data_IF_362443439460
#
_entry.id   IF_362443439460
#
_cell.length_a   1.000
_cell.length_b   1.000
_cell.length_c   1.000
_cell.angle_alpha   90.00
_cell.angle_beta   90.00
_cell.angle_gamma   90.00
#
_symmetry.space_group_name_H-M   'P 1'
#
loop_
_entity.id
_entity.type
_entity.pdbx_description
1 polymer ?
#
# COMPACT_ATOMS: atom_id res chain seq x y z
N UNK A 1 8.01 -12.31 -5.52
CA UNK A 1 8.01 -11.93 -7.05
C UNK A 1 9.27 -12.07 -7.41
N UNK A 2 9.24 -12.58 -8.94
CA UNK A 2 10.75 -12.35 -8.97
C UNK A 2 11.05 -10.96 -10.03
N UNK A 3 12.20 -10.22 -9.76
CA UNK A 3 12.59 -9.00 -9.92
C UNK A 3 12.84 -9.26 -11.37
N UNK A 4 12.25 -9.12 -12.14
CA UNK A 4 12.22 -9.04 -13.93
C UNK A 4 13.68 -7.91 -14.23
N UNK A 5 13.76 -6.90 -13.26
CA UNK A 5 15.30 -6.07 -14.15
C UNK A 5 15.12 -5.35 -12.71
N UNK A 6 16.38 -4.88 -12.41
CA UNK A 6 16.70 -4.13 -11.33
C UNK A 6 16.01 -2.50 -11.38
N UNK A 7 15.39 -1.75 -10.95
CA UNK A 7 15.33 -0.16 -10.89
C UNK A 7 16.51 0.48 -10.66
N UNK A 8 17.18 1.96 -11.61
CA UNK A 8 17.73 2.63 -10.88
C UNK A 8 17.09 2.94 -9.40
N UNK A 9 18.26 2.42 -8.35
CA UNK A 9 18.40 3.37 -7.04
C UNK A 9 18.55 4.62 -7.05
N UNK A 10 17.76 5.26 -6.88
CA UNK A 10 18.38 6.75 -6.17
C UNK A 10 18.06 7.01 -4.95
N UNK A 11 19.10 7.57 -3.97
CA UNK A 11 18.84 7.77 -2.70
C UNK A 11 18.11 8.97 -2.15
N UNK A 12 17.06 8.99 -2.22
CA UNK A 12 16.01 10.60 -1.76
C UNK A 12 15.94 10.56 -0.07
N UNK A 13 16.27 11.58 -0.07
CA UNK A 13 16.52 12.51 1.59
C UNK A 13 15.68 13.34 1.70
N UNK A 14 14.45 13.64 1.19
CA UNK A 14 13.17 14.47 1.08
C UNK A 14 11.75 13.31 1.94
N UNK A 15 10.95 14.23 2.73
CA UNK A 15 10.25 13.40 3.45
C UNK A 15 8.69 12.57 3.04
N UNK A 16 9.33 12.65 1.44
CA UNK A 16 7.98 11.98 1.21
C UNK A 16 8.00 12.39 -0.48
N UNK A 17 7.53 11.65 -1.39
CA UNK A 17 8.32 9.80 -1.48
C UNK A 17 9.83 9.47 -1.30
N UNK A 18 9.83 8.45 -0.49
CA UNK A 18 10.84 8.22 -0.69
C UNK A 18 11.77 6.78 -1.15
N UNK A 19 12.68 6.28 -1.21
CA UNK A 19 13.49 5.20 -1.90
C UNK A 19 12.60 4.09 -1.19
N UNK A 20 12.16 3.38 -2.36
CA UNK A 20 11.62 2.19 -2.00
C UNK A 20 12.33 0.43 -2.75
N UNK A 21 12.13 -0.48 -2.39
CA UNK A 21 12.71 -2.11 -2.69
C UNK A 21 12.37 -1.98 -4.30
N UNK A 22 12.72 -2.75 -5.30
CA UNK A 22 12.11 -3.26 -6.12
C UNK A 22 11.22 -4.06 -6.13
N UNK A 23 10.79 -4.81 -5.15
CA UNK A 23 9.53 -5.87 -5.01
C UNK A 23 8.68 -4.77 -4.40
N UNK A 24 8.29 -3.57 -4.23
CA UNK A 24 7.07 -3.28 -3.65
C UNK A 24 6.88 -2.09 -5.24
N UNK A 25 8.24 -1.96 -6.05
CA UNK A 25 7.84 -1.40 -7.29
C UNK A 25 7.02 -2.19 -7.97
N UNK A 26 7.51 -3.52 -8.07
CA UNK A 26 6.75 -4.67 -9.01
C UNK A 26 5.65 -4.90 -8.66
N UNK A 27 5.43 -5.09 -7.24
CA UNK A 27 4.19 -5.40 -6.48
C UNK A 27 2.80 -4.48 -7.17
N UNK A 28 3.26 -3.39 -7.85
CA UNK A 28 1.95 -3.07 -8.74
C UNK A 28 1.60 -3.40 -10.18
N UNK A 29 2.70 -4.32 -10.56
CA UNK A 29 2.37 -4.91 -12.01
C UNK A 29 1.45 -6.89 -11.68
N UNK A 30 0.42 -6.40 -11.81
CA UNK A 30 -0.45 -7.50 -11.66
C UNK A 30 -1.92 -7.83 -12.30
N UNK A 31 -2.07 -8.28 -12.77
CA UNK A 31 -3.56 -8.72 -14.32
C UNK A 31 -4.27 -7.85 -13.42
N UNK A 32 -5.33 -7.33 -14.62
CA UNK A 32 -6.43 -6.48 -14.52
C UNK A 32 -7.16 -7.20 -13.42
N UNK A 33 -7.95 -6.91 -12.50
CA UNK A 33 -8.76 -7.43 -11.57
C UNK A 33 -10.17 -6.25 -11.07
N UNK A 34 -11.35 -6.72 -11.55
CA UNK A 34 -12.22 -5.99 -10.81
C UNK A 34 -12.87 -5.53 -9.40
N UNK A 35 -12.51 -4.64 -8.89
CA UNK A 35 -12.47 -3.98 -7.55
C UNK A 35 -13.71 -4.38 -6.84
N UNK A 36 -14.68 -5.16 -7.44
CA UNK A 36 -15.75 -5.60 -6.81
C UNK A 36 -15.33 -6.63 -6.14
N UNK A 37 -14.32 -7.99 -7.14
CA UNK A 37 -14.44 -8.80 -6.60
C UNK A 37 -13.55 -9.35 -5.26
N UNK A 38 -13.82 -10.68 -4.66
CA UNK A 38 -13.77 -11.35 -3.53
C UNK A 38 -12.55 -10.89 -3.08
N UNK A 39 -11.18 -11.44 -3.67
CA UNK A 39 -10.16 -11.21 -3.54
C UNK A 39 -9.34 -9.90 -4.29
N UNK A 40 -10.08 -8.83 -4.84
CA UNK A 40 -9.48 -7.53 -4.30
C UNK A 40 -10.25 -7.07 -2.94
N UNK A 41 -11.36 -7.23 -2.36
CA UNK A 41 -11.97 -6.75 -1.52
C UNK A 41 -10.94 -7.59 -0.70
N UNK A 42 -10.42 -9.07 0.00
CA UNK A 42 -9.41 -9.73 0.47
C UNK A 42 -8.55 -8.54 0.83
N UNK A 43 -7.36 -8.34 -0.32
CA UNK A 43 -6.47 -7.40 -0.48
C UNK A 43 -7.14 -6.17 0.67
N UNK A 44 -7.98 -5.56 0.55
CA UNK A 44 -8.39 -4.04 1.10
C UNK A 44 -8.43 -4.48 2.49
N UNK A 45 -9.24 -5.46 3.05
CA UNK A 45 -9.83 -5.75 3.85
C UNK A 45 -8.20 -6.22 5.14
N UNK A 46 -6.71 -6.70 4.37
CA UNK A 46 -5.59 -6.91 4.58
C UNK A 46 -4.97 -5.77 5.10
N UNK A 47 -4.95 -4.62 4.23
CA UNK A 47 -4.62 -3.23 3.94
C UNK A 47 -5.02 -2.22 5.25
N UNK A 48 -6.48 -2.75 5.39
CA UNK A 48 -7.39 -2.10 6.79
C UNK A 48 -6.34 -2.45 7.92
N UNK A 49 -6.51 -3.97 8.11
CA UNK A 49 -6.20 -4.53 9.23
C UNK A 49 -4.49 -3.89 9.84
N UNK A 50 -3.82 -4.22 8.55
CA UNK A 50 -2.51 -4.12 9.00
C UNK A 50 -1.59 -2.30 9.16
N UNK A 51 -2.70 -1.28 8.35
CA UNK A 51 -2.56 0.12 8.87
C UNK A 51 -2.94 0.30 10.75
N UNK A 52 -3.78 -0.12 10.80
CA UNK A 52 -4.32 -0.44 12.43
C UNK A 52 -2.92 -1.34 13.20
N UNK A 53 -2.45 -1.62 13.50
CA UNK A 53 -1.66 -2.64 13.84
C UNK A 53 -0.01 -2.29 13.54
N UNK A 54 0.08 -1.25 12.60
CA UNK A 54 1.12 -0.57 12.24
C UNK A 54 1.74 0.43 13.15
N UNK A 55 0.14 1.35 13.89
CA UNK A 55 0.18 2.28 14.94
C UNK A 55 -0.20 1.74 15.75
N UNK A 56 0.11 0.48 16.48
CA UNK A 56 0.05 0.05 17.32
C UNK A 56 -1.82 0.02 18.29
N UNK A 57 -2.98 0.39 17.45
CA UNK A 57 -3.90 0.42 17.47
C UNK A 57 -4.69 -0.67 17.79
N UNK A 58 -6.06 -0.54 18.93
CA UNK A 58 -6.68 -1.89 19.25
C UNK A 58 -7.17 -2.32 17.93
N UNK A 59 -7.89 -3.18 17.47
CA UNK A 59 -8.11 -3.49 16.59
C UNK A 59 -10.14 -3.71 16.61
N UNK A 60 -10.32 -3.88 18.20
CA UNK A 60 -11.69 -4.06 18.33
C UNK A 60 -12.19 -2.54 19.02
N UNK A 61 -11.39 -1.33 18.70
CA UNK A 61 -11.91 -0.51 18.85
C UNK A 61 -11.52 0.62 17.84
N UNK A 62 -10.68 0.38 16.79
CA UNK A 62 -10.53 1.18 15.76
C UNK A 62 -10.05 0.40 14.57
N UNK A 63 -10.23 1.14 13.43
CA UNK A 63 -10.39 0.78 11.73
C UNK A 63 -9.96 1.85 11.41
N UNK A 64 -9.30 1.54 9.97
CA UNK A 64 -8.70 2.48 8.89
C UNK A 64 -9.93 2.57 7.77
N UNK A 65 -9.86 3.84 7.51
CA UNK A 65 -10.67 3.74 6.11
C UNK A 65 -10.11 4.29 5.06
N UNK A 66 -9.82 3.80 4.20
CA UNK A 66 -8.91 4.07 2.86
C UNK A 66 -9.61 5.04 2.25
N UNK A 67 -9.23 5.97 1.04
CA UNK A 67 -9.41 6.92 0.15
C UNK A 67 -8.51 6.92 -1.23
N UNK A 68 -9.14 7.05 -2.25
CA UNK A 68 -8.74 7.34 -3.65
C UNK A 68 -7.83 9.15 -3.27
N UNK A 69 -6.73 9.28 -3.00
CA UNK A 69 -6.00 10.40 -2.95
C UNK A 69 -4.72 10.50 -2.04
N UNK A 70 -4.40 11.89 -2.49
CA UNK A 70 -3.28 11.93 -1.92
C UNK A 70 -3.37 12.50 -0.10
N UNK A 71 -2.87 12.75 0.77
CA UNK A 71 -3.04 12.74 2.42
C UNK A 71 -3.94 14.67 2.40
N UNK A 72 -3.89 15.24 1.34
CA UNK A 72 -4.80 16.30 1.34
C UNK A 72 -6.38 15.85 1.14
N UNK A 73 -6.49 14.64 0.84
CA UNK A 73 -8.35 14.91 0.37
C UNK A 73 -9.10 15.06 1.85
N UNK A 74 -8.45 14.49 2.58
CA UNK A 74 -8.83 14.58 3.90
C UNK A 74 -8.73 15.67 4.77
N UNK A 75 -7.75 16.63 4.38
CA UNK A 75 -7.37 17.82 5.11
C UNK A 75 -8.95 19.02 5.76
#
# INVERSE_FOLDING_TARGET
>A
MEVVKPVKRNVLLNPGPATTTDTVKYAQVVPDICPRETEFVEIMDEVRRELVRVVHADPAKYTAVLFTGSGTIIQ
#
